data_IF_580270838505
#
_entry.id   IF_580270838505
#
_cell.length_a   1.000
_cell.length_b   1.000
_cell.length_c   1.000
_cell.angle_alpha   90.00
_cell.angle_beta   90.00
_cell.angle_gamma   90.00
#
_symmetry.space_group_name_H-M   'P 1'
#
loop_
_entity.id
_entity.type
_entity.pdbx_description
1 polymer ?
#
# COMPACT_ATOMS: atom_id res chain seq x y z
N UNK A 1 -47.17 -14.17 2.81
CA UNK A 1 -47.13 -13.61 3.92
C UNK A 1 -45.20 -14.49 3.46
N UNK A 2 -44.19 -13.09 3.61
CA UNK A 2 -42.83 -13.29 3.05
C UNK A 2 -41.51 -13.73 4.04
N UNK A 3 -41.40 -14.82 3.68
CA UNK A 3 -40.04 -15.71 4.41
C UNK A 3 -38.99 -14.64 4.39
N UNK A 4 -38.42 -14.17 5.36
CA UNK A 4 -37.19 -13.15 5.81
C UNK A 4 -36.02 -14.39 5.47
N UNK A 5 -35.53 -13.93 4.21
CA UNK A 5 -34.19 -14.44 4.34
C UNK A 5 -33.19 -13.81 5.02
N UNK A 6 -32.13 -13.60 6.39
CA UNK A 6 -31.00 -12.78 6.62
C UNK A 6 -30.18 -13.38 5.30
N UNK A 7 -29.86 -12.40 4.80
CA UNK A 7 -28.80 -12.32 3.98
C UNK A 7 -27.28 -12.31 4.94
N UNK A 8 -26.48 -13.39 5.20
CA UNK A 8 -25.43 -13.52 5.82
C UNK A 8 -24.38 -12.33 4.98
N UNK A 9 -23.63 -11.08 5.27
CA UNK A 9 -23.17 -10.26 4.77
C UNK A 9 -21.23 -10.92 5.26
N UNK A 10 -20.84 -11.50 4.51
CA UNK A 10 -19.81 -12.26 4.02
C UNK A 10 -18.60 -11.58 4.50
N UNK A 11 -18.11 -10.21 5.26
CA UNK A 11 -17.10 -9.33 5.85
C UNK A 11 -15.16 -10.30 5.23
N UNK A 12 -15.49 -9.68 4.01
CA UNK A 12 -14.21 -10.51 3.65
C UNK A 12 -13.35 -9.27 3.97
N UNK A 13 -12.17 -9.75 4.36
CA UNK A 13 -10.75 -9.46 5.20
C UNK A 13 -10.36 -8.78 4.16
N UNK A 14 -10.28 -7.58 3.84
CA UNK A 14 -9.25 -6.85 2.57
C UNK A 14 -7.74 -6.71 3.10
N UNK A 15 -6.84 -8.03 2.78
CA UNK A 15 -5.71 -8.10 3.15
C UNK A 15 -4.71 -6.96 2.28
N UNK A 16 -4.05 -6.40 2.86
CA UNK A 16 -2.68 -5.87 2.49
C UNK A 16 -1.94 -6.23 1.94
N UNK A 17 -1.95 -5.35 0.47
CA UNK A 17 -0.57 -6.28 -0.56
C UNK A 17 0.03 -5.71 -1.12
N UNK A 18 1.86 -5.79 -0.80
CA UNK A 18 2.41 -5.17 -1.45
C UNK A 18 2.93 -5.90 -2.70
N UNK A 19 2.56 -5.19 -3.85
CA UNK A 19 3.25 -5.82 -5.53
C UNK A 19 4.42 -5.91 -5.70
N UNK A 20 5.43 -6.40 -5.73
CA UNK A 20 6.82 -6.01 -6.37
C UNK A 20 7.27 -7.10 -7.68
N UNK A 21 7.53 -5.45 -8.35
CA UNK A 21 8.06 -6.13 -9.75
C UNK A 21 9.38 -6.72 -10.47
N UNK A 22 9.96 -7.16 -9.03
CA UNK A 22 11.32 -7.34 -8.70
C UNK A 22 11.32 -8.13 -6.98
N UNK A 23 12.76 -8.67 -6.86
CA UNK A 23 12.63 -9.27 -5.75
C UNK A 23 12.74 -8.62 -4.32
N UNK A 24 12.19 -8.83 -3.54
CA UNK A 24 11.95 -8.22 -1.73
C UNK A 24 13.25 -8.14 -1.47
N UNK A 25 13.37 -6.60 -0.65
CA UNK A 25 14.94 -6.98 -0.11
C UNK A 25 14.93 -7.71 0.84
N UNK A 26 16.37 -7.08 1.60
CA UNK A 26 16.12 -9.38 2.57
C UNK A 26 15.71 -9.12 4.11
N UNK A 27 14.12 -8.68 3.60
CA UNK A 27 13.57 -8.36 5.07
C UNK A 27 12.68 -10.10 5.47
N UNK A 28 13.07 -10.74 6.37
CA UNK A 28 12.58 -12.49 6.54
C UNK A 28 10.88 -12.32 5.99
N UNK A 29 10.88 -12.85 4.43
CA UNK A 29 9.85 -13.31 4.25
C UNK A 29 9.44 -14.96 4.81
N UNK A 30 8.03 -14.31 5.06
CA UNK A 30 7.53 -15.94 5.24
C UNK A 30 6.62 -16.54 4.16
N UNK A 31 7.09 -17.51 3.53
CA UNK A 31 6.55 -18.11 2.73
C UNK A 31 5.28 -18.52 3.10
N UNK A 32 4.29 -18.44 2.01
CA UNK A 32 3.14 -18.60 2.23
C UNK A 32 3.06 -19.12 0.71
N UNK A 33 2.77 -20.56 0.65
CA UNK A 33 1.89 -21.42 -0.81
C UNK A 33 0.48 -20.96 -1.17
N UNK A 34 -0.19 -19.79 -1.75
CA UNK A 34 -1.74 -19.12 -1.23
C UNK A 34 -1.31 -18.50 -3.04
N UNK A 35 -2.60 -18.69 -3.80
CA UNK A 35 -2.96 -17.24 -4.86
C UNK A 35 -3.87 -16.41 -3.97
N UNK A 36 -4.11 -15.56 -4.85
CA UNK A 36 -4.47 -14.02 -4.40
C UNK A 36 -5.38 -13.76 -5.72
N UNK A 37 -6.93 -13.79 -5.13
CA UNK A 37 -7.78 -13.47 -6.16
C UNK A 37 -8.31 -11.99 -6.63
N UNK A 38 -8.44 -11.72 -7.58
CA UNK A 38 -9.32 -10.32 -7.67
C UNK A 38 -7.95 -9.19 -7.56
N UNK A 39 -6.81 -9.34 -7.48
CA UNK A 39 -5.69 -8.30 -7.76
C UNK A 39 -5.56 -8.20 -9.45
N UNK A 40 -5.28 -7.00 -10.15
CA UNK A 40 -5.23 -6.53 -11.45
C UNK A 40 -6.56 -7.73 -12.32
N UNK A 41 -7.40 -7.98 -11.50
CA UNK A 41 -8.71 -8.71 -12.33
C UNK A 41 -7.59 -10.45 -12.72
N UNK A 42 -6.95 -10.59 -12.12
CA UNK A 42 -6.25 -11.77 -12.24
C UNK A 42 -5.94 -12.82 -11.14
N UNK A 43 -5.92 -14.02 -11.08
CA UNK A 43 -5.05 -15.23 -9.88
C UNK A 43 -3.26 -14.50 -10.15
N UNK A 44 -2.90 -14.23 -8.98
CA UNK A 44 -1.71 -13.85 -8.72
C UNK A 44 -0.86 -14.85 -7.41
N UNK A 45 0.26 -15.11 -8.26
CA UNK A 45 0.69 -16.35 -6.95
C UNK A 45 1.01 -15.27 -5.84
N UNK A 46 1.02 -15.78 -4.47
CA UNK A 46 1.61 -15.08 -3.24
C UNK A 46 3.30 -15.79 -2.81
N UNK A 47 4.08 -14.76 -3.02
CA UNK A 47 5.43 -15.06 -2.63
C UNK A 47 5.66 -15.26 -1.27
N UNK A 48 4.62 -14.38 -0.65
CA UNK A 48 5.06 -14.81 0.66
C UNK A 48 4.09 -13.61 1.45
N UNK A 49 4.42 -13.41 3.54
CA UNK A 49 4.40 -12.15 3.53
C UNK A 49 5.27 -11.68 4.63
N UNK A 50 5.74 -10.09 4.70
CA UNK A 50 6.30 -9.33 5.28
C UNK A 50 6.07 -9.07 6.12
N UNK A 51 6.69 -8.62 7.50
CA UNK A 51 6.18 -7.71 8.16
C UNK A 51 7.06 -6.43 7.73
N UNK A 52 5.92 -5.17 8.12
CA UNK A 52 7.08 -3.49 7.68
C UNK A 52 6.23 -2.85 8.21
N UNK A 53 7.38 -1.87 8.36
CA UNK A 53 7.11 -0.80 9.91
C UNK A 53 6.98 0.41 8.38
N UNK A 54 5.68 1.17 8.57
CA UNK A 54 5.06 2.04 7.92
C UNK A 54 5.79 3.08 8.82
N UNK A 55 6.49 4.02 8.63
CA UNK A 55 6.51 5.60 9.33
C UNK A 55 5.40 6.84 8.26
N UNK A 56 4.57 7.22 9.06
CA UNK A 56 4.08 8.28 8.83
C UNK A 56 4.30 9.83 9.46
N UNK A 57 4.76 10.55 9.03
CA UNK A 57 5.23 12.02 8.60
C UNK A 57 6.81 11.86 9.35
N UNK A 58 7.08 13.14 9.47
CA UNK A 58 8.35 13.39 9.98
C UNK A 58 8.73 13.97 11.04
N UNK A 59 10.37 13.51 12.63
CA UNK A 59 10.05 14.65 12.90
C UNK A 59 9.85 13.77 14.26
N UNK A 60 9.54 14.83 15.20
CA UNK A 60 8.98 14.13 16.67
C UNK A 60 7.33 14.40 16.26
N UNK A 61 6.81 14.33 15.15
CA UNK A 61 5.46 13.84 14.98
C UNK A 61 5.54 12.44 14.11
N UNK A 62 6.70 12.12 13.81
CA UNK A 62 6.66 10.66 13.18
C UNK A 62 5.54 9.50 13.85
N UNK A 63 4.73 8.91 12.90
CA UNK A 63 3.54 7.85 13.64
C UNK A 63 4.03 6.41 12.50
N UNK A 64 4.49 5.34 13.51
CA UNK A 64 4.98 4.38 12.97
C UNK A 64 3.74 3.32 12.94
N UNK A 65 3.85 1.95 11.91
CA UNK A 65 2.47 1.30 12.02
C UNK A 65 3.23 -0.17 11.36
N UNK A 66 3.38 -1.11 12.00
CA UNK A 66 3.79 -2.42 11.69
C UNK A 66 3.02 -2.85 11.25
N UNK A 67 3.00 -3.54 10.13
CA UNK A 67 1.75 -4.39 8.95
C UNK A 67 2.38 -5.58 7.98
N UNK A 68 1.69 -6.62 8.56
CA UNK A 68 2.23 -7.69 7.59
C UNK A 68 1.54 -7.79 6.39
N UNK A 69 2.12 -7.24 5.21
CA UNK A 69 2.09 -7.44 4.47
C UNK A 69 1.75 -8.78 3.12
N UNK A 70 0.97 -9.08 2.18
CA UNK A 70 0.80 -10.09 0.83
C UNK A 70 1.76 -9.44 0.49
N UNK A 71 3.21 -10.49 -0.10
CA UNK A 71 4.15 -10.08 -1.43
C UNK A 71 3.94 -11.04 -2.33
N UNK A 72 3.26 -10.15 -3.73
CA UNK A 72 3.31 -10.75 -4.87
C UNK A 72 3.88 -10.23 -6.00
N UNK A 73 4.60 -11.02 -6.76
CA UNK A 73 5.16 -10.88 -8.21
C UNK A 73 4.23 -10.35 -8.80
N UNK A 74 3.58 -9.16 -9.58
CA UNK A 74 3.01 -8.97 -10.73
C UNK A 74 3.52 -7.84 -11.02
N UNK A 75 3.09 -7.36 -12.18
CA UNK A 75 2.88 -6.37 -13.24
C UNK A 75 2.23 -5.55 -12.53
N UNK A 76 2.31 -4.40 -12.16
CA UNK A 76 1.32 -3.54 -11.55
C UNK A 76 1.88 -1.73 -11.62
N UNK A 77 1.02 -0.75 -11.48
CA UNK A 77 1.03 0.56 -11.95
C UNK A 77 1.52 0.82 -10.01
N UNK A 78 1.84 0.16 -8.97
CA UNK A 78 1.45 0.22 -7.66
C UNK A 78 2.65 -0.55 -6.86
N UNK A 79 3.71 -0.07 -5.93
CA UNK A 79 4.73 -1.01 -5.13
C UNK A 79 3.69 -1.42 -3.86
N UNK A 80 2.83 -0.75 -3.42
CA UNK A 80 2.32 -0.83 -2.28
C UNK A 80 0.69 -0.38 -2.58
N UNK A 81 0.10 -1.29 -2.14
CA UNK A 81 -1.60 -1.20 -1.29
C UNK A 81 -1.80 -1.23 0.19
N UNK A 82 -2.23 0.22 0.21
CA UNK A 82 -2.28 0.40 1.67
C UNK A 82 -3.70 -0.17 2.10
N UNK A 83 -3.83 -1.05 2.47
CA UNK A 83 -5.15 -1.79 2.97
C UNK A 83 -6.07 -1.41 4.48
N UNK A 84 -7.31 -1.65 4.53
CA UNK A 84 -7.80 -1.48 5.68
C UNK A 84 -7.37 -1.63 6.71
N UNK A 85 -6.39 -3.01 7.19
CA UNK A 85 -5.31 -2.98 8.31
C UNK A 85 -4.76 -2.07 8.77
N UNK A 86 -4.01 -1.60 8.11
CA UNK A 86 -2.90 -0.53 7.86
C UNK A 86 -3.83 1.13 8.25
N UNK A 87 -4.37 1.22 7.73
CA UNK A 87 -5.28 2.60 8.39
C UNK A 87 -6.13 2.61 9.15
N UNK A 88 -6.67 1.27 9.84
CA UNK A 88 -7.54 1.11 10.77
C UNK A 88 -6.32 1.36 12.42
N UNK A 89 -5.44 0.55 11.92
CA UNK A 89 -4.28 0.88 12.89
C UNK A 89 -3.78 2.35 13.39
N UNK A 90 -3.78 3.19 11.94
CA UNK A 90 -3.20 5.02 12.02
C UNK A 90 -4.31 5.35 12.51
N UNK A 91 -6.09 4.96 12.87
CA UNK A 91 -6.98 5.82 13.03
C UNK A 91 -7.31 6.75 11.72
N UNK A 92 -6.61 6.16 10.83
CA UNK A 92 -6.38 7.07 9.34
C UNK A 92 -8.20 7.20 8.46
N UNK A 93 -8.04 8.38 7.89
CA UNK A 93 -9.18 8.92 7.15
C UNK A 93 -8.56 9.29 5.92
N UNK A 94 -9.29 8.57 5.17
CA UNK A 94 -9.24 8.96 3.60
C UNK A 94 -9.74 9.80 3.00
N UNK A 95 -9.61 10.48 2.01
CA UNK A 95 -10.17 11.83 1.06
C UNK A 95 -9.77 11.15 -0.36
N UNK A 96 -10.31 10.57 -0.73
CA UNK A 96 -9.48 10.14 -2.55
C UNK A 96 -10.09 11.66 -3.12
N UNK A 97 -11.38 12.02 -3.15
CA UNK A 97 -11.59 13.80 -3.61
C UNK A 97 -10.32 14.55 -3.35
N UNK A 98 -9.63 15.06 -2.34
CA UNK A 98 -8.60 15.53 -1.91
C UNK A 98 -7.56 15.03 -2.36
N UNK A 99 -7.61 13.73 -2.43
CA UNK A 99 -5.51 13.34 -2.54
C UNK A 99 -5.24 13.19 -1.29
N UNK A 100 -5.84 12.97 0.35
CA UNK A 100 -4.90 13.43 1.24
C UNK A 100 -5.94 12.26 2.03
N UNK A 101 -4.89 11.58 3.55
CA UNK A 101 -5.06 10.98 4.36
C UNK A 101 -5.18 11.90 5.80
N UNK A 102 -6.00 11.51 6.70
CA UNK A 102 -5.70 11.95 8.31
C UNK A 102 -5.76 11.20 9.15
N UNK A 103 -4.95 11.49 10.13
CA UNK A 103 -4.58 10.01 10.91
C UNK A 103 -4.46 11.32 12.65
N UNK A 104 -4.75 10.67 14.04
CA UNK A 104 -4.53 11.43 15.06
C UNK A 104 -2.95 11.22 15.03
N UNK A 105 -2.20 12.05 16.10
CA UNK A 105 -1.35 12.14 16.83
C UNK A 105 -0.73 12.67 18.13
N UNK A 106 -1.01 11.96 18.83
CA UNK A 106 -1.10 12.23 20.50
C UNK A 106 -2.74 12.83 20.31
N UNK A 107 -2.97 14.53 20.97
CA UNK A 107 -4.06 15.44 20.76
C UNK A 107 -4.37 15.87 19.33
N UNK A 108 -3.54 15.89 18.45
CA UNK A 108 -3.68 16.70 17.09
C UNK A 108 -3.91 15.60 16.16
N UNK A 109 -4.34 16.31 15.06
CA UNK A 109 -4.96 15.37 13.70
C UNK A 109 -3.44 15.77 12.49
N UNK A 110 -3.02 14.87 11.97
CA UNK A 110 -1.71 15.28 11.02
C UNK A 110 -3.16 15.16 9.67
N UNK A 111 -2.30 15.91 8.44
CA UNK A 111 -2.46 15.46 7.23
C UNK A 111 -1.18 15.29 6.39
N UNK A 112 -1.63 13.95 5.13
CA UNK A 112 -0.58 13.55 4.83
C UNK A 112 -1.48 13.70 3.07
N UNK A 113 -0.57 14.80 2.46
CA UNK A 113 -1.12 14.98 0.71
C UNK A 113 -0.37 14.17 -0.21
N UNK A 114 -0.96 13.95 -1.17
CA UNK A 114 -0.67 12.84 -2.13
C UNK A 114 0.02 14.40 -3.63
N UNK A 115 1.12 14.34 -4.09
CA UNK A 115 1.68 15.21 -4.84
C UNK A 115 1.23 14.71 -6.22
N UNK A 116 -0.08 15.01 -6.97
CA UNK A 116 -0.41 14.77 -7.82
C UNK A 116 0.57 14.29 -8.91
N UNK A 117 1.05 15.51 -9.27
CA UNK A 117 2.24 15.95 -10.45
C UNK A 117 2.93 14.70 -10.11
N UNK A 118 3.47 14.04 -9.22
CA UNK A 118 4.58 13.28 -9.01
C UNK A 118 4.04 11.95 -9.54
N UNK A 119 2.53 11.78 -9.16
CA UNK A 119 1.81 10.25 -9.30
C UNK A 119 1.59 10.46 -10.53
N UNK A 120 1.41 11.37 -11.39
CA UNK A 120 1.28 11.68 -12.98
C UNK A 120 2.41 11.36 -13.52
N UNK A 121 4.03 11.54 -13.06
CA UNK A 121 5.00 11.16 -13.97
C UNK A 121 5.66 10.18 -13.56
N UNK A 122 4.75 9.46 -12.52
CA UNK A 122 5.39 7.96 -12.56
C UNK A 122 4.61 7.13 -13.29
N UNK A 123 3.33 7.38 -13.05
CA UNK A 123 2.16 6.79 -14.19
C UNK A 123 2.57 7.14 -15.63
N UNK A 124 2.68 8.14 -16.41
CA UNK A 124 3.72 8.28 -17.71
C UNK A 124 4.87 7.79 -17.73
N UNK A 125 6.02 7.49 -16.72
CA UNK A 125 7.18 7.04 -16.64
C UNK A 125 6.78 5.22 -16.75
N UNK A 126 6.06 4.74 -15.83
CA UNK A 126 5.50 3.34 -16.11
C UNK A 126 5.09 2.74 -17.38
N UNK A 127 4.39 3.93 -18.25
CA UNK A 127 3.64 3.36 -19.64
C UNK A 127 4.71 3.09 -20.55
N UNK A 128 5.95 3.69 -20.26
CA UNK A 128 7.08 4.43 -21.28
C UNK A 128 8.18 3.21 -21.23
N UNK A 129 7.82 2.37 -20.33
CA UNK A 129 8.70 0.97 -20.12
C UNK A 129 7.65 -0.13 -21.22
N UNK A 130 8.37 0.23 -22.08
CA UNK A 130 9.08 -1.00 -22.76
C UNK A 130 9.99 -2.47 -22.30
N UNK A 131 10.31 -3.80 -22.14
CA UNK A 131 10.43 -4.14 -21.67
C UNK A 131 12.05 -4.27 -21.51
N UNK A 132 12.34 -3.99 -20.17
CA UNK A 132 13.70 -2.93 -19.68
C UNK A 132 15.07 -3.64 -19.11
N UNK A 133 15.31 -4.01 -20.20
CA UNK A 133 16.86 -5.06 -19.92
C UNK A 133 17.54 -4.63 -18.47
N UNK A 134 17.20 -5.83 -17.67
CA UNK A 134 18.55 -5.74 -16.10
C UNK A 134 19.54 -4.94 -15.96
N UNK A 135 19.46 -3.91 -15.20
CA UNK A 135 20.72 -3.00 -14.95
C UNK A 135 20.35 -2.76 -13.34
N UNK A 136 21.10 -3.42 -12.21
CA UNK A 136 21.09 -2.96 -11.37
C UNK A 136 21.62 -1.47 -10.81
N UNK A 137 20.45 -1.23 -10.43
CA UNK A 137 21.08 0.04 -8.98
C UNK A 137 19.84 0.23 -7.88
N UNK A 138 20.48 0.09 -6.59
CA UNK A 138 19.89 -0.07 -5.08
C UNK A 138 19.01 1.44 -5.44
N UNK A 139 17.82 0.74 -5.83
CA UNK A 139 16.55 1.94 -5.41
C UNK A 139 16.03 2.12 -3.81
N UNK A 140 16.82 2.56 -2.93
CA UNK A 140 15.90 2.70 -1.62
C UNK A 140 14.82 3.29 -1.64
N UNK A 141 13.81 3.24 -1.91
CA UNK A 141 12.65 3.63 -2.22
C UNK A 141 12.57 4.59 -0.64
N UNK A 142 12.90 5.49 -0.43
CA UNK A 142 12.70 6.47 0.68
C UNK A 142 12.36 7.99 -0.16
N UNK A 143 10.56 7.97 -0.35
CA UNK A 143 9.99 9.28 -0.29
C UNK A 143 9.06 9.13 -0.27
N UNK A 144 8.64 9.79 1.11
CA UNK A 144 7.91 10.34 1.96
C UNK A 144 8.30 12.00 1.75
N UNK A 145 7.99 12.63 0.75
CA UNK A 145 8.98 14.44 0.41
C UNK A 145 7.51 15.21 1.40
N UNK A 146 8.04 15.77 2.66
CA UNK A 146 7.33 16.22 4.08
C UNK A 146 7.44 17.69 3.24
N UNK A 147 6.24 18.51 3.24
CA UNK A 147 6.16 19.97 3.27
C UNK A 147 6.05 20.59 1.85
N UNK A 148 4.91 21.47 1.74
CA UNK A 148 5.46 22.64 2.02
C UNK A 148 4.12 23.44 2.47
N UNK A 149 4.67 23.76 4.09
CA UNK A 149 4.04 25.53 4.15
C UNK A 149 3.24 26.07 3.81
N UNK A 150 1.94 26.06 4.26
CA UNK A 150 0.90 27.03 4.69
C UNK A 150 0.27 26.73 5.52
#
# INVERSE_FOLDING_TARGET
>A
MLDGKTTSVRKRHTRAVLAIQSDPPQMSLKEVSRTLFGFAREQVEIKGTIEIEMVFGGGAHAHSVSVTYTVVNAYASYNIIIGRPALNKLSAMVSTVHLCMKYPVGKDVRIVWANQKIAQRYYKDSLRVGPRSTNNSAALVNFLDLDPRH
#
